data_IF_315609104263
#
_entry.id   IF_315609104263
#
_cell.length_a   1.000
_cell.length_b   1.000
_cell.length_c   1.000
_cell.angle_alpha   90.00
_cell.angle_beta   90.00
_cell.angle_gamma   90.00
#
_symmetry.space_group_name_H-M   'P 1'
#
loop_
_entity.id
_entity.type
_entity.pdbx_description
1 polymer ?
#
# COMPACT_ATOMS: atom_id res chain seq x y z
N UNK A 1 -16.01 -3.55 -70.10
CA UNK A 1 -16.09 -4.84 -70.94
C UNK A 1 -14.24 -5.17 -70.25
N UNK A 2 -13.98 -6.06 -69.49
CA UNK A 2 -13.61 -7.30 -70.26
C UNK A 2 -12.64 -7.11 -71.06
N UNK A 3 -10.67 -7.71 -70.92
CA UNK A 3 -10.70 -8.65 -70.06
C UNK A 3 -9.40 -8.93 -69.87
N UNK A 4 -9.03 -9.58 -68.35
CA UNK A 4 -7.21 -10.00 -67.89
C UNK A 4 -7.65 -11.28 -68.93
N UNK A 5 -6.11 -11.69 -69.28
CA UNK A 5 -5.50 -12.44 -68.35
C UNK A 5 -3.99 -11.97 -68.59
N UNK A 6 -2.48 -12.64 -68.34
CA UNK A 6 -2.24 -13.97 -67.17
C UNK A 6 -1.10 -13.86 -66.44
N UNK A 7 -0.89 -15.02 -65.90
CA UNK A 7 0.27 -15.13 -64.89
C UNK A 7 1.30 -15.38 -65.28
N UNK A 8 2.48 -15.28 -64.86
CA UNK A 8 3.63 -16.17 -64.43
C UNK A 8 4.57 -15.88 -63.22
N UNK A 9 4.46 -17.04 -62.66
CA UNK A 9 5.05 -17.06 -60.95
C UNK A 9 6.43 -17.47 -61.08
N UNK A 10 7.14 -16.47 -59.89
CA UNK A 10 8.28 -16.97 -59.25
C UNK A 10 7.93 -17.21 -57.96
N UNK A 11 8.06 -17.93 -57.62
CA UNK A 11 7.94 -18.31 -55.95
C UNK A 11 9.27 -17.99 -55.12
N UNK A 12 9.55 -16.85 -54.03
CA UNK A 12 10.56 -16.98 -53.14
C UNK A 12 10.05 -17.01 -51.76
N UNK A 13 10.43 -17.85 -51.47
CA UNK A 13 10.24 -18.22 -49.57
C UNK A 13 11.16 -17.19 -49.08
N UNK A 14 10.25 -16.75 -48.58
CA UNK A 14 10.28 -15.67 -47.68
C UNK A 14 10.25 -16.21 -46.46
N UNK A 15 11.67 -16.49 -45.23
CA UNK A 15 11.69 -17.31 -43.85
C UNK A 15 11.17 -16.41 -43.43
N UNK A 16 10.16 -16.97 -42.46
CA UNK A 16 9.87 -16.25 -40.97
C UNK A 16 10.81 -16.21 -39.67
N UNK A 17 11.66 -15.20 -39.90
CA UNK A 17 11.98 -14.85 -38.56
C UNK A 17 11.60 -14.13 -37.70
N UNK A 18 10.99 -14.94 -36.75
CA UNK A 18 10.45 -14.03 -35.41
C UNK A 18 11.60 -14.05 -34.85
N UNK A 19 12.43 -12.58 -34.92
CA UNK A 19 13.17 -12.17 -33.81
C UNK A 19 12.67 -11.64 -32.80
N UNK A 20 12.56 -12.91 -32.21
CA UNK A 20 11.16 -12.48 -30.52
C UNK A 20 12.70 -11.61 -29.86
N UNK A 21 12.60 -10.24 -29.98
CA UNK A 21 13.42 -9.85 -28.78
C UNK A 21 12.44 -10.38 -27.48
N UNK A 22 13.11 -11.16 -26.68
CA UNK A 22 12.86 -11.22 -25.56
C UNK A 22 13.86 -10.75 -24.50
N UNK A 23 13.22 -8.93 -24.73
CA UNK A 23 13.31 -8.38 -23.61
C UNK A 23 12.85 -8.86 -22.33
N UNK A 24 14.19 -9.24 -21.71
CA UNK A 24 13.65 -9.20 -20.72
C UNK A 24 13.67 -8.11 -19.86
N UNK A 25 12.28 -7.98 -19.86
CA UNK A 25 12.25 -7.09 -18.72
C UNK A 25 12.49 -7.16 -17.32
N UNK A 26 14.35 -6.83 -17.66
CA UNK A 26 14.57 -5.99 -15.81
C UNK A 26 13.64 -4.86 -15.65
N UNK A 27 12.95 -5.51 -14.80
CA UNK A 27 11.88 -4.68 -14.02
C UNK A 27 12.77 -3.74 -12.56
N UNK A 28 13.72 -2.79 -13.35
CA UNK A 28 14.38 -1.76 -12.73
C UNK A 28 12.63 -0.90 -12.51
N UNK A 29 11.93 -1.33 -11.46
CA UNK A 29 10.84 -0.62 -10.94
C UNK A 29 11.67 0.55 -10.69
N UNK A 30 10.97 1.57 -11.38
CA UNK A 30 11.19 3.14 -11.07
C UNK A 30 10.94 2.89 -10.01
N UNK A 31 11.51 2.88 -8.47
CA UNK A 31 10.38 3.29 -7.50
C UNK A 31 10.21 5.18 -7.41
N UNK A 32 8.68 5.56 -7.58
CA UNK A 32 8.37 6.85 -7.14
C UNK A 32 8.90 7.45 -6.04
N UNK A 33 9.99 8.17 -5.90
CA UNK A 33 10.47 8.39 -4.37
C UNK A 33 9.79 9.08 -3.98
N UNK A 34 8.56 8.63 -3.60
CA UNK A 34 7.33 9.25 -2.30
C UNK A 34 8.29 9.01 -0.94
N UNK A 35 8.18 10.11 -0.50
CA UNK A 35 8.94 10.41 1.18
C UNK A 35 7.71 9.99 1.84
N UNK A 36 7.93 8.97 2.23
CA UNK A 36 7.25 8.02 3.47
C UNK A 36 7.92 8.70 4.69
N UNK A 37 7.36 9.80 5.35
CA UNK A 37 8.38 9.97 7.29
C UNK A 37 7.28 8.82 7.66
N UNK A 38 8.77 7.71 8.00
CA UNK A 38 8.44 6.88 9.37
C UNK A 38 9.17 7.44 10.57
N UNK A 39 8.22 8.08 11.35
CA UNK A 39 8.49 8.29 12.95
C UNK A 39 7.78 7.55 13.83
N UNK A 40 8.40 7.50 15.13
CA UNK A 40 8.51 6.29 16.20
C UNK A 40 7.59 6.89 17.47
N UNK A 41 6.67 5.92 17.47
CA UNK A 41 6.61 6.15 19.42
C UNK A 41 6.06 5.09 20.18
N UNK A 42 5.46 5.02 21.31
CA UNK A 42 4.36 4.19 21.94
C UNK A 42 2.81 4.71 21.96
N UNK A 43 2.55 3.35 21.63
CA UNK A 43 1.01 3.23 22.07
C UNK A 43 0.41 4.00 23.34
N UNK A 44 -0.31 4.36 23.50
CA UNK A 44 -0.76 5.34 25.34
C UNK A 44 -2.23 4.37 25.63
N UNK A 45 -3.28 4.62 24.31
CA UNK A 45 -4.46 4.08 24.14
C UNK A 45 -4.94 3.72 23.59
N UNK A 46 -6.04 2.81 23.57
CA UNK A 46 -6.53 1.78 22.46
C UNK A 46 -8.22 1.80 22.75
N UNK A 47 -8.46 2.66 21.68
CA UNK A 47 -10.23 2.07 21.63
C UNK A 47 -10.79 2.01 20.46
N UNK A 48 -11.63 0.82 20.42
CA UNK A 48 -12.37 0.05 19.64
C UNK A 48 -13.39 1.45 19.05
N UNK A 49 -13.61 1.31 17.86
CA UNK A 49 -14.47 2.22 16.74
C UNK A 49 -15.07 1.63 15.44
N UNK A 50 -16.11 1.98 15.48
CA UNK A 50 -16.83 1.63 14.24
C UNK A 50 -16.10 1.57 12.58
N UNK A 51 -16.19 0.90 12.32
CA UNK A 51 -15.47 0.94 10.71
C UNK A 51 -16.18 1.95 9.69
N UNK A 52 -17.02 2.13 10.14
CA UNK A 52 -18.33 3.74 9.12
C UNK A 52 -18.06 4.81 9.48
N UNK A 53 -17.58 4.74 10.85
CA UNK A 53 -17.38 6.15 11.70
C UNK A 53 -16.19 6.49 12.47
N UNK A 54 -14.89 6.58 11.38
CA UNK A 54 -13.73 7.34 12.10
C UNK A 54 -14.42 8.64 11.84
N UNK A 55 -15.50 9.22 12.90
CA UNK A 55 -15.99 10.14 13.25
C UNK A 55 -15.11 11.22 14.61
N UNK A 56 -13.88 10.47 14.54
CA UNK A 56 -12.53 12.08 15.16
C UNK A 56 -12.29 12.45 14.22
N UNK A 57 -12.56 13.82 14.10
CA UNK A 57 -11.76 15.25 13.16
C UNK A 57 -10.79 15.37 13.14
N UNK A 58 -9.81 14.64 12.89
CA UNK A 58 -8.31 14.45 13.25
C UNK A 58 -7.58 13.39 13.46
N UNK A 59 -7.89 11.85 13.48
CA UNK A 59 -7.59 11.08 13.48
C UNK A 59 -6.91 10.40 12.22
N UNK A 60 -5.50 10.35 11.34
CA UNK A 60 -5.13 9.22 10.56
C UNK A 60 -5.77 7.77 10.21
N UNK A 61 -6.19 7.62 9.16
CA UNK A 61 -6.77 6.30 8.29
C UNK A 61 -5.45 5.50 8.04
N UNK A 62 -5.09 4.34 8.66
CA UNK A 62 -4.37 3.10 8.06
C UNK A 62 -4.74 2.15 7.51
N UNK A 63 -3.78 1.14 6.86
CA UNK A 63 -4.28 -0.37 6.65
C UNK A 63 -5.41 -0.20 5.46
N UNK A 64 -5.95 -1.02 5.14
CA UNK A 64 -7.80 -1.13 4.31
C UNK A 64 -8.38 -0.25 4.40
N UNK A 65 -8.65 0.59 5.51
CA UNK A 65 -9.73 1.93 5.89
C UNK A 65 -9.44 3.06 5.34
N UNK A 66 -8.19 2.86 5.33
CA UNK A 66 -7.32 4.54 4.76
C UNK A 66 -7.50 4.46 3.57
N UNK A 67 -7.21 3.01 2.64
CA UNK A 67 -6.97 2.85 1.24
C UNK A 67 -8.54 3.10 0.39
N UNK A 68 -9.61 2.23 1.03
CA UNK A 68 -10.75 1.93 0.92
C UNK A 68 -11.51 3.93 0.98
N UNK A 69 -11.74 4.58 2.10
CA UNK A 69 -12.15 6.09 1.73
C UNK A 69 -11.11 6.88 1.36
N UNK A 70 -9.55 6.88 1.03
CA UNK A 70 -8.50 7.50 -0.20
C UNK A 70 -9.02 7.01 -1.97
N UNK A 71 -9.19 6.29 -1.93
CA UNK A 71 -10.22 5.53 -3.13
C UNK A 71 -11.89 6.49 -3.50
N UNK A 72 -12.44 6.95 -2.35
CA UNK A 72 -13.18 7.48 -2.75
C UNK A 72 -13.36 9.04 -3.14
N UNK A 73 -12.28 9.65 -2.28
CA UNK A 73 -12.06 11.24 -2.70
C UNK A 73 -11.21 11.76 -3.88
N UNK A 74 -10.21 10.62 -4.67
CA UNK A 74 -9.45 10.95 -5.99
C UNK A 74 -10.34 11.52 -6.65
N UNK A 75 -10.43 12.73 -7.60
CA UNK A 75 -11.15 13.32 -8.11
C UNK A 75 -10.53 12.89 -9.93
N UNK A 76 -8.92 12.72 -10.02
CA UNK A 76 -8.45 12.13 -11.05
C UNK A 76 -8.20 10.64 -11.31
N UNK A 77 -8.64 10.16 -10.68
CA UNK A 77 -8.72 8.81 -11.02
C UNK A 77 -9.64 7.79 -10.61
N UNK A 78 -11.12 7.97 -11.16
CA UNK A 78 -12.08 8.03 -10.95
C UNK A 78 -12.60 6.94 -11.15
N UNK A 79 -12.75 6.37 -12.85
CA UNK A 79 -12.96 5.29 -13.06
C UNK A 79 -12.46 3.78 -12.88
N UNK A 80 -11.48 3.96 -12.06
CA UNK A 80 -10.38 3.02 -11.21
C UNK A 80 -10.82 2.41 -10.09
N UNK A 81 -10.05 3.53 -9.63
CA UNK A 81 -10.27 3.91 -7.83
C UNK A 81 -11.36 3.56 -7.14
N UNK A 82 -12.73 4.19 -7.40
CA UNK A 82 -13.82 4.19 -7.10
C UNK A 82 -14.26 2.58 -7.06
N UNK A 83 -13.75 2.39 -8.17
CA UNK A 83 -14.38 0.23 -8.30
C UNK A 83 -13.22 -0.54 -7.14
N UNK A 84 -12.38 -0.18 -7.43
CA UNK A 84 -11.05 -1.06 -5.86
C UNK A 84 -11.86 -0.61 -4.65
N UNK A 85 -12.01 0.78 -4.59
CA UNK A 85 -12.09 1.50 -3.31
C UNK A 85 -13.69 0.71 -3.05
N UNK A 86 -14.93 0.15 -3.44
CA UNK A 86 -15.83 -0.19 -3.13
C UNK A 86 -15.38 -1.98 -3.12
N UNK A 87 -14.58 -2.24 -3.74
CA UNK A 87 -14.29 -4.19 -3.21
C UNK A 87 -13.10 -4.31 -1.97
N UNK A 88 -12.27 -3.01 -2.22
CA UNK A 88 -11.90 -3.01 -0.92
C UNK A 88 -12.57 -2.80 0.41
N UNK A 89 -13.51 -2.19 0.55
CA UNK A 89 -14.58 -1.95 1.05
C UNK A 89 -15.61 -3.59 1.79
N UNK A 90 -15.76 -4.01 0.66
CA UNK A 90 -16.11 -5.62 0.75
C UNK A 90 -15.64 -6.46 1.52
N UNK A 91 -14.32 -6.15 0.89
CA UNK A 91 -13.17 -7.64 1.97
C UNK A 91 -13.40 -7.17 3.56
N UNK A 92 -12.98 -5.98 3.55
CA UNK A 92 -13.07 -5.06 4.83
C UNK A 92 -14.05 -5.61 5.70
N UNK A 93 -15.41 -5.57 5.05
CA UNK A 93 -17.03 -5.59 5.88
C UNK A 93 -16.86 -7.59 5.74
N UNK A 94 -16.35 -8.10 5.53
CA UNK A 94 -16.48 -9.55 5.19
C UNK A 94 -15.06 -9.75 6.13
N UNK A 95 -14.18 -9.08 6.92
CA UNK A 95 -13.65 -9.91 7.43
C UNK A 95 -13.86 -10.36 9.30
N UNK A 96 -13.40 -10.59 10.20
CA UNK A 96 -14.37 -11.16 11.25
C UNK A 96 -14.25 -10.21 12.19
N UNK A 97 -13.84 -9.27 12.16
CA UNK A 97 -13.72 -7.98 13.16
C UNK A 97 -13.90 -6.92 12.20
N UNK A 98 -15.35 -6.61 13.04
CA UNK A 98 -16.50 -5.52 12.52
C UNK A 98 -16.12 -3.66 13.11
N UNK A 99 -15.23 -3.68 13.92
CA UNK A 99 -14.10 -2.53 14.84
C UNK A 99 -13.01 -2.60 14.38
N UNK A 100 -12.79 -1.13 14.25
CA UNK A 100 -11.11 -0.71 13.85
C UNK A 100 -10.62 -0.35 15.39
N UNK A 101 -9.32 -0.33 15.33
CA UNK A 101 -9.20 0.25 16.36
C UNK A 101 -8.14 1.64 16.84
N UNK A 102 -8.44 2.54 17.26
CA UNK A 102 -7.94 4.02 17.23
C UNK A 102 -6.91 3.96 18.22
N UNK A 103 -5.62 4.01 17.73
CA UNK A 103 -4.66 4.41 18.30
C UNK A 103 -4.16 5.13 18.81
N UNK A 104 -4.35 5.47 19.87
CA UNK A 104 -3.36 7.06 20.49
C UNK A 104 -1.86 6.67 20.39
N UNK A 105 -1.11 7.31 19.89
CA UNK A 105 0.41 7.58 20.00
C UNK A 105 1.37 8.46 20.15
N UNK A 106 2.50 8.33 21.17
CA UNK A 106 2.62 9.43 21.73
C UNK A 106 3.94 9.03 21.07
N UNK A 107 4.39 10.16 20.13
CA UNK A 107 5.94 9.92 19.37
C UNK A 107 6.89 10.16 19.93
N UNK A 108 8.12 9.80 19.77
CA UNK A 108 9.71 10.01 20.18
C UNK A 108 10.01 11.85 19.94
N UNK A 109 9.58 12.44 19.16
CA UNK A 109 9.08 13.96 19.12
C UNK A 109 8.21 14.82 19.89
N UNK A 110 7.87 14.03 20.52
CA UNK A 110 7.40 14.91 21.33
C UNK A 110 5.36 15.34 21.30
N UNK A 111 5.19 14.91 19.75
CA UNK A 111 3.60 14.78 19.28
C UNK A 111 3.04 13.80 20.37
N UNK A 112 1.21 13.99 19.56
CA UNK A 112 0.66 12.94 19.81
C UNK A 112 -0.05 12.36 18.68
N UNK A 113 -0.15 11.29 17.92
CA UNK A 113 -1.00 11.08 16.62
C UNK A 113 -1.99 10.09 16.87
N UNK A 114 -2.96 10.31 16.83
CA UNK A 114 -4.12 9.20 16.83
C UNK A 114 -4.55 8.71 15.23
N UNK A 115 -4.52 7.64 14.95
CA UNK A 115 -4.22 6.19 13.65
C UNK A 115 -5.61 5.44 14.11
N UNK A 116 -6.42 5.16 13.31
CA UNK A 116 -7.72 4.17 13.36
C UNK A 116 -7.19 2.97 11.75
N UNK A 117 -6.85 1.71 12.32
CA UNK A 117 -6.64 0.61 11.93
C UNK A 117 -7.04 -0.28 11.97
N UNK A 118 -7.10 -1.32 10.82
CA UNK A 118 -7.82 -2.99 11.39
C UNK A 118 -6.51 -3.73 11.77
N UNK A 119 -5.24 -3.38 11.93
CA UNK A 119 -4.60 -3.89 12.64
C UNK A 119 -4.73 -3.96 14.19
N UNK A 120 -4.84 -5.57 14.57
CA UNK A 120 -5.19 -5.88 15.91
C UNK A 120 -3.91 -6.58 17.05
N UNK A 121 -3.20 -6.50 16.30
CA UNK A 121 -2.12 -7.32 17.15
C UNK A 121 -1.12 -6.25 17.35
N UNK A 122 -1.55 -5.10 18.10
CA UNK A 122 -0.78 -3.73 18.56
C UNK A 122 -1.50 -3.27 20.17
N UNK A 123 -0.61 -3.30 21.19
CA UNK A 123 -0.96 -3.43 22.49
C UNK A 123 -0.42 -1.99 22.98
N UNK A 124 -1.11 -1.76 24.28
CA UNK A 124 -0.53 -0.55 24.95
C UNK A 124 0.95 -0.76 25.24
N UNK A 125 1.66 0.35 25.51
CA UNK A 125 3.22 0.26 25.44
C UNK A 125 3.58 -0.22 24.63
N UNK A 126 3.46 -1.14 23.50
CA UNK A 126 4.53 -1.56 22.24
C UNK A 126 5.00 -0.09 21.63
N UNK A 127 5.99 -0.29 21.14
CA UNK A 127 6.78 0.68 20.24
C UNK A 127 6.37 0.41 18.64
N UNK A 128 5.87 1.35 18.11
CA UNK A 128 5.40 1.37 16.51
C UNK A 128 6.06 2.52 16.03
N UNK A 129 6.23 2.17 14.67
CA UNK A 129 6.16 3.02 13.55
C UNK A 129 4.85 3.55 13.14
N UNK A 130 5.28 4.27 12.80
CA UNK A 130 4.07 5.58 11.86
C UNK A 130 4.67 5.87 10.68
N UNK A 131 4.02 5.31 9.87
CA UNK A 131 4.29 5.22 8.43
C UNK A 131 3.40 6.62 7.89
N UNK A 132 4.21 7.90 7.42
CA UNK A 132 3.03 8.92 7.05
C UNK A 132 3.34 9.41 5.46
N UNK A 133 2.11 8.86 4.75
CA UNK A 133 2.91 9.16 3.39
C UNK A 133 1.19 9.65 2.52
N UNK A 134 0.87 9.30 1.38
CA UNK A 134 -0.37 9.58 0.99
C UNK A 134 -1.40 9.00 1.43
N UNK A 135 -1.38 7.42 1.86
CA UNK A 135 -2.15 7.14 3.14
C UNK A 135 -0.96 6.67 4.62
N UNK A 136 -1.60 6.40 5.55
CA UNK A 136 -1.30 6.48 6.99
C UNK A 136 -1.00 4.51 7.00
N UNK A 137 0.41 4.43 7.95
CA UNK A 137 0.28 3.26 8.47
C UNK A 137 0.68 3.23 9.66
N UNK A 138 0.26 2.00 10.37
CA UNK A 138 0.94 2.01 11.99
C UNK A 138 1.20 0.84 12.21
N UNK A 139 2.61 0.10 12.32
CA UNK A 139 3.15 -1.07 12.75
C UNK A 139 3.95 -1.65 13.98
N UNK A 140 4.12 -2.51 14.14
CA UNK A 140 4.77 -2.27 15.69
C UNK A 140 6.27 -2.96 15.53
N UNK A 141 7.17 -2.13 16.04
CA UNK A 141 8.65 -2.57 15.69
C UNK A 141 9.27 -3.02 16.62
N UNK A 142 10.31 -3.15 16.80
CA UNK A 142 11.45 -3.45 18.38
C UNK A 142 11.40 -2.10 18.79
N UNK A 143 11.26 -2.96 20.36
CA UNK A 143 11.47 -1.55 21.40
C UNK A 143 12.59 -0.33 21.36
N UNK A 144 13.51 -1.18 20.87
CA UNK A 144 15.18 0.09 20.56
C UNK A 144 14.51 1.49 19.71
N UNK A 145 13.31 1.04 18.96
CA UNK A 145 13.35 2.25 17.34
C UNK A 145 12.86 3.35 18.89
N UNK A 146 12.38 2.75 19.78
CA UNK A 146 11.45 4.26 20.87
C UNK A 146 12.54 4.25 21.61
N UNK A 147 13.65 3.94 21.69
CA UNK A 147 14.34 4.35 23.09
C UNK A 147 16.00 4.70 22.45
N UNK A 148 16.07 4.34 21.33
CA UNK A 148 17.88 4.60 20.59
C UNK A 148 17.47 6.16 20.12
N UNK A 149 18.65 6.72 20.37
CA UNK A 149 18.97 7.84 20.06
C UNK A 149 19.55 8.38 18.99
N UNK A 150 18.88 9.46 17.97
CA UNK A 150 19.09 9.31 16.79
C UNK A 150 20.79 9.57 16.08
N UNK A 151 21.58 9.98 17.12
CA UNK A 151 23.21 10.17 17.09
C UNK A 151 23.71 8.57 17.53
N UNK A 152 23.00 7.70 17.81
CA UNK A 152 23.32 5.91 18.36
C UNK A 152 23.57 5.64 16.72
N UNK A 153 25.06 5.29 17.17
CA UNK A 153 25.53 4.95 14.94
C UNK A 153 25.05 3.81 14.96
N UNK A 154 24.30 2.89 14.96
CA UNK A 154 22.99 2.21 14.69
C UNK A 154 21.75 2.83 14.04
N UNK A 155 21.62 3.57 14.34
CA UNK A 155 20.27 4.24 14.22
C UNK A 155 19.94 4.75 12.44
N UNK A 156 20.88 4.88 11.98
CA UNK A 156 20.73 4.79 10.40
C UNK A 156 20.16 4.04 10.15
N UNK A 157 21.01 2.77 10.17
CA UNK A 157 20.84 1.63 9.71
C UNK A 157 19.28 0.24 9.67
N UNK A 158 19.07 0.78 11.20
CA UNK A 158 17.95 0.52 12.12
C UNK A 158 17.21 1.42 11.39
N UNK A 159 16.85 2.61 11.00
CA UNK A 159 15.86 3.61 10.63
C UNK A 159 15.53 3.58 8.94
N UNK A 160 16.78 3.04 8.42
CA UNK A 160 16.76 2.82 6.90
C UNK A 160 16.05 1.71 6.50
N UNK A 161 16.41 0.02 7.22
CA UNK A 161 15.60 -0.72 7.04
C UNK A 161 13.37 -1.02 7.09
N UNK A 162 13.60 0.21 8.77
CA UNK A 162 11.93 0.22 8.52
C UNK A 162 11.50 1.37 7.39
N UNK A 163 11.92 1.70 6.64
CA UNK A 163 11.62 2.81 5.87
C UNK A 163 11.74 2.44 4.50
N UNK A 164 12.37 1.30 3.95
CA UNK A 164 11.90 -0.11 3.36
C UNK A 164 11.30 -0.76 3.27
N UNK A 165 10.94 -0.77 4.32
CA UNK A 165 9.34 -2.37 4.79
C UNK A 165 8.31 -1.23 4.52
N UNK A 166 8.46 0.16 4.99
CA UNK A 166 7.13 1.23 4.49
C UNK A 166 7.03 1.90 3.35
N UNK A 167 8.67 1.57 2.58
CA UNK A 167 8.07 1.82 1.22
C UNK A 167 7.62 0.41 0.43
N UNK A 168 7.75 -0.46 0.66
CA UNK A 168 6.88 -1.85 0.23
C UNK A 168 5.63 -2.22 0.13
N UNK A 169 5.63 -1.57 1.84
CA UNK A 169 4.15 -1.45 2.43
C UNK A 169 3.36 -0.58 1.66
N UNK A 170 3.96 0.82 1.43
CA UNK A 170 3.31 1.80 0.10
C UNK A 170 2.86 1.61 -1.64
N UNK A 171 3.99 0.85 -1.77
CA UNK A 171 4.06 0.17 -3.35
C UNK A 171 2.64 -0.52 -3.00
N UNK A 172 2.58 -1.86 -1.90
CA UNK A 172 1.67 -2.80 -2.28
C UNK A 172 0.28 -1.89 -2.34
N UNK A 173 0.02 -0.56 -1.59
CA UNK A 173 -1.48 0.39 -1.26
C UNK A 173 -1.27 0.30 -3.04
N UNK A 174 -0.46 1.35 -3.40
CA UNK A 174 -0.46 1.78 -4.96
C UNK A 174 -0.93 0.90 -6.21
N UNK A 175 -0.32 -0.60 -5.93
CA UNK A 175 -0.80 -1.32 -6.67
C UNK A 175 -2.18 -1.92 -6.41
N UNK A 176 -2.71 -2.11 -5.48
CA UNK A 176 -3.95 -2.51 -4.88
C UNK A 176 -4.82 -1.40 -5.14
N UNK A 177 -4.91 -0.24 -5.25
CA UNK A 177 -5.21 1.08 -5.93
C UNK A 177 -5.87 0.89 -7.44
N UNK A 178 -4.80 0.13 -7.83
CA UNK A 178 -4.93 0.18 -9.59
C UNK A 178 -5.49 -1.08 -10.20
N UNK A 179 -6.18 -1.82 -9.04
CA UNK A 179 -7.06 -3.50 -9.66
C UNK A 179 -8.23 -2.73 -10.19
N UNK A 180 -8.84 -3.64 -10.71
CA UNK A 180 -10.06 -2.97 -11.78
C UNK A 180 -10.86 -4.69 -11.95
N UNK A 181 -10.59 -5.87 -11.17
CA UNK A 181 -11.17 -7.09 -10.72
C UNK A 181 -11.29 -7.38 -9.21
N UNK A 182 -12.27 -8.45 -8.67
CA UNK A 182 -12.09 -8.54 -7.61
C UNK A 182 -11.23 -9.41 -7.33
N UNK A 183 -10.55 -10.20 -8.45
CA UNK A 183 -9.47 -11.28 -8.07
C UNK A 183 -8.04 -10.23 -8.20
N UNK A 184 -7.93 -9.74 -8.91
CA UNK A 184 -7.04 -8.71 -8.57
C UNK A 184 -7.01 -7.86 -7.36
N UNK A 185 -7.86 -7.23 -6.38
CA UNK A 185 -8.64 -6.82 -4.88
C UNK A 185 -7.74 -7.73 -4.48
N UNK A 186 -8.82 -8.75 -4.55
CA UNK A 186 -8.26 -9.85 -2.90
C UNK A 186 -6.95 -10.43 -2.97
N UNK A 187 -5.89 -10.40 -4.07
CA UNK A 187 -4.52 -10.37 -4.38
C UNK A 187 -3.74 -9.34 -3.80
N UNK A 188 -4.01 -8.00 -4.04
CA UNK A 188 -3.69 -6.79 -3.46
C UNK A 188 -3.74 -7.10 -2.36
N UNK A 189 -4.97 -6.87 -1.90
CA UNK A 189 -5.19 -7.11 -0.41
C UNK A 189 -4.74 -7.61 0.65
N UNK A 190 -4.49 -9.23 0.12
CA UNK A 190 -3.77 -9.73 1.11
C UNK A 190 -2.19 -9.74 0.80
N UNK A 191 -1.61 -9.20 -0.40
CA UNK A 191 -0.42 -8.76 -0.41
C UNK A 191 -0.01 -7.54 0.72
N UNK A 192 -1.17 -6.12 0.27
CA UNK A 192 -0.54 -5.06 0.91
C UNK A 192 -1.09 -5.38 2.90
N UNK A 193 -1.75 -6.41 2.96
CA UNK A 193 -1.69 -6.78 4.97
C UNK A 193 -0.52 -7.47 5.20
N UNK A 194 0.02 -8.50 4.14
CA UNK A 194 0.58 -8.92 4.37
C UNK A 194 2.56 -8.20 4.18
N UNK A 195 2.84 -7.52 4.10
CA UNK A 195 3.72 -6.01 3.91
C UNK A 195 3.17 -4.77 4.69
N UNK A 196 2.32 -4.47 5.45
CA UNK A 196 1.81 -3.25 6.64
C UNK A 196 1.35 -4.14 7.64
N UNK A 197 0.67 -5.30 8.41
CA UNK A 197 0.49 -5.27 9.24
C UNK A 197 1.04 -6.22 10.10
N UNK A 198 2.58 -6.61 10.14
CA UNK A 198 3.60 -7.47 10.59
C UNK A 198 4.04 -7.12 11.90
#
# INVERSE_FOLDING_TARGET
>A
MKTTPFVLTLAVTGALTLVGCATTEQSTGSRENTIIAVEYGTVRNITQVDMKASTGTGAALGGGIGLAAASTASTETQIGAAAAGALIGALIQKSRHKTADQYTVSLNNGATVEIVSEHHDIAIGDCVAMEQGQHANIRRVSPVMCNINAGHPAYSDLHAANAAEADECHQAKQELLKATTEQETDIGYKKMRALCEH
#
